data_IF_088094984244
#
_entry.id   IF_088094984244
#
_cell.length_a   1.000
_cell.length_b   1.000
_cell.length_c   1.000
_cell.angle_alpha   90.00
_cell.angle_beta   90.00
_cell.angle_gamma   90.00
#
_symmetry.space_group_name_H-M   'P 1'
#
loop_
_entity.id
_entity.type
_entity.pdbx_description
1 polymer ?
#
# COMPACT_ATOMS: atom_id res chain seq x y z
N UNK A 1 -10.17 -5.39 12.97
CA UNK A 1 -10.14 -6.37 12.45
C UNK A 1 -9.40 -5.68 10.82
N UNK A 2 -8.71 -6.63 10.42
CA UNK A 2 -8.05 -6.09 8.97
C UNK A 2 -8.80 -6.67 7.95
N UNK A 3 -9.58 -5.89 7.19
CA UNK A 3 -11.00 -6.28 6.01
C UNK A 3 -10.58 -5.81 4.69
N UNK A 4 -9.68 -6.25 4.06
CA UNK A 4 -9.70 -5.61 2.22
C UNK A 4 -11.08 -5.68 2.09
N UNK A 5 -11.55 -5.01 1.96
CA UNK A 5 -13.32 -4.63 1.45
C UNK A 5 -13.34 -3.05 0.73
N UNK A 6 -14.59 -3.01 0.08
CA UNK A 6 -15.30 -2.03 0.32
C UNK A 6 -15.30 -1.25 1.45
N UNK A 7 -14.69 0.28 1.18
CA UNK A 7 -14.92 1.29 2.13
C UNK A 7 -15.99 1.83 3.19
N UNK A 8 -17.23 1.30 2.55
CA UNK A 8 -18.25 1.95 3.20
C UNK A 8 -18.49 0.75 4.69
N UNK A 9 -17.88 -0.59 4.27
CA UNK A 9 -17.48 -1.81 5.43
C UNK A 9 -17.14 -0.99 6.67
N UNK A 10 -16.27 -1.07 6.04
CA UNK A 10 -15.03 0.05 7.21
C UNK A 10 -15.85 1.27 7.85
N UNK A 11 -16.21 1.65 6.98
CA UNK A 11 -17.16 3.11 7.86
C UNK A 11 -18.10 2.75 8.43
N UNK A 12 -19.11 1.59 8.32
CA UNK A 12 -20.14 1.07 9.11
C UNK A 12 -19.79 0.47 10.20
N UNK A 13 -18.28 -0.39 10.26
CA UNK A 13 -17.90 -0.72 11.62
C UNK A 13 -17.27 0.60 12.58
N UNK A 14 -16.94 1.48 11.89
CA UNK A 14 -16.60 3.16 12.50
C UNK A 14 -17.37 3.57 13.69
N UNK A 15 -18.50 3.02 12.31
CA UNK A 15 -20.12 4.43 13.14
C UNK A 15 -20.33 3.28 14.42
N UNK A 16 -20.03 2.14 14.65
CA UNK A 16 -20.32 1.59 15.97
C UNK A 16 -19.27 1.52 16.59
N UNK A 17 -18.63 2.62 16.59
CA UNK A 17 -17.09 2.87 17.74
C UNK A 17 -15.90 1.92 17.61
N UNK A 18 -15.74 1.50 16.56
CA UNK A 18 -14.43 0.57 16.59
C UNK A 18 -13.51 1.28 16.02
N UNK A 19 -12.00 0.78 16.63
CA UNK A 19 -11.07 1.64 15.33
C UNK A 19 -11.20 0.85 14.02
N UNK A 20 -10.52 1.09 12.66
CA UNK A 20 -10.64 0.60 11.68
C UNK A 20 -9.56 0.99 11.02
N UNK A 21 -8.99 0.40 9.48
CA UNK A 21 -7.64 0.64 8.88
C UNK A 21 -8.08 1.52 8.02
N UNK A 22 -7.41 2.21 7.55
CA UNK A 22 -7.51 3.34 6.24
C UNK A 22 -6.68 2.69 4.81
N UNK A 23 -7.23 1.34 4.69
CA UNK A 23 -6.61 0.99 2.90
C UNK A 23 -7.10 1.56 2.06
N UNK A 24 -8.03 2.67 2.00
CA UNK A 24 -8.19 3.40 0.73
C UNK A 24 -6.48 3.82 0.23
N UNK A 25 -6.06 4.74 1.94
CA UNK A 25 -4.91 5.86 1.80
C UNK A 25 -3.94 5.22 0.87
N UNK A 26 -3.41 4.13 1.09
CA UNK A 26 -2.04 4.11 0.23
C UNK A 26 -2.50 3.81 -1.05
N UNK A 27 -3.35 3.31 -1.78
CA UNK A 27 -3.60 3.24 -3.25
C UNK A 27 -3.98 4.86 -4.09
N UNK A 28 -4.43 5.73 -3.32
CA UNK A 28 -5.37 7.00 -3.40
C UNK A 28 -3.78 7.79 -3.53
N UNK A 29 -2.71 7.80 -2.26
CA UNK A 29 -1.43 8.40 -2.50
C UNK A 29 -0.57 7.89 -3.94
N UNK A 30 -0.56 6.86 -4.30
CA UNK A 30 0.53 6.16 -5.39
C UNK A 30 -0.60 7.02 -6.63
N UNK A 31 -1.77 6.78 -6.65
CA UNK A 31 -2.44 7.17 -7.85
C UNK A 31 -1.82 8.60 -8.32
N UNK A 32 -2.33 9.47 -6.98
CA UNK A 32 -1.96 10.96 -7.02
C UNK A 32 -0.29 11.41 -7.32
N UNK A 33 0.38 10.23 -6.96
CA UNK A 33 1.81 10.65 -7.39
C UNK A 33 2.53 10.01 -8.54
N UNK A 34 1.41 9.19 -8.98
CA UNK A 34 1.63 8.67 -10.36
C UNK A 34 0.93 9.81 -11.37
N UNK A 35 -0.29 10.22 -11.33
CA UNK A 35 -1.06 10.82 -12.21
C UNK A 35 -0.55 12.59 -12.37
N UNK A 36 0.24 12.75 -10.77
CA UNK A 36 -0.10 14.17 -10.46
C UNK A 36 -1.42 15.06 -10.14
N UNK A 37 -2.32 14.44 -9.95
CA UNK A 37 -3.76 14.58 -10.11
C UNK A 37 -3.79 14.54 -8.62
N UNK A 38 -4.73 15.62 -7.45
CA UNK A 38 -4.84 14.88 -6.08
C UNK A 38 -6.56 14.66 -5.71
N UNK A 39 -7.21 15.46 -6.59
CA UNK A 39 -8.77 15.38 -6.69
C UNK A 39 -9.00 14.08 -5.43
N UNK A 40 -8.61 12.60 -5.85
CA UNK A 40 -9.20 11.39 -5.12
C UNK A 40 -8.43 11.70 -4.19
N UNK A 41 -7.53 11.46 -3.76
CA UNK A 41 -6.82 11.77 -2.35
C UNK A 41 -7.74 12.34 -1.97
N UNK A 42 -7.75 14.56 -2.15
CA UNK A 42 -8.57 14.96 -1.44
C UNK A 42 -10.08 14.61 -0.95
N UNK A 43 -11.07 14.31 -1.92
CA UNK A 43 -11.99 13.81 -1.52
C UNK A 43 -12.23 12.78 -0.70
N UNK A 44 -11.42 12.04 -0.70
CA UNK A 44 -11.13 10.28 0.43
C UNK A 44 -10.68 11.75 1.64
N UNK A 45 -9.83 12.24 1.79
CA UNK A 45 -9.22 13.05 3.13
C UNK A 45 -10.32 13.84 4.07
N UNK A 46 -11.35 14.53 2.73
CA UNK A 46 -12.00 15.42 3.20
C UNK A 46 -13.42 14.17 4.55
N UNK A 47 -13.64 13.35 3.91
CA UNK A 47 -14.46 11.88 4.31
C UNK A 47 -14.21 11.56 4.93
N UNK A 48 -12.32 11.04 5.20
CA UNK A 48 -11.99 10.07 6.41
C UNK A 48 -12.47 10.37 7.42
N UNK A 49 -12.48 9.06 8.25
CA UNK A 49 -13.07 8.95 9.90
C UNK A 49 -11.57 9.72 10.48
N UNK A 50 -12.01 10.44 11.66
CA UNK A 50 -10.07 10.57 12.50
C UNK A 50 -10.29 9.18 13.55
N UNK A 51 -10.79 8.17 13.64
CA UNK A 51 -11.01 6.97 14.74
C UNK A 51 -10.79 5.62 13.19
N UNK A 52 -9.39 5.84 12.88
CA UNK A 52 -8.60 5.05 12.07
C UNK A 52 -7.15 5.31 11.93
N UNK A 53 -6.97 3.40 11.84
CA UNK A 53 -4.98 3.67 11.47
C UNK A 53 -4.51 3.93 10.00
N UNK A 54 -3.78 4.60 9.99
CA UNK A 54 -3.18 5.14 8.59
C UNK A 54 -1.84 4.28 7.99
N UNK A 55 -2.23 3.39 6.88
CA UNK A 55 -0.74 2.69 6.74
C UNK A 55 -0.73 3.42 5.48
N UNK A 56 0.50 3.27 5.03
CA UNK A 56 0.87 2.75 3.11
C UNK A 56 1.45 1.30 3.59
N UNK A 57 1.87 0.93 3.72
CA UNK A 57 2.34 -0.40 3.65
C UNK A 57 2.01 -1.60 4.89
N UNK A 58 1.83 -2.53 4.90
CA UNK A 58 1.55 -3.36 6.01
C UNK A 58 2.06 -4.76 5.50
N UNK A 59 1.82 -5.55 6.51
CA UNK A 59 2.47 -7.17 6.01
C UNK A 59 1.95 -7.96 5.04
N UNK A 60 0.75 -7.42 4.37
CA UNK A 60 0.18 -8.13 3.17
C UNK A 60 0.54 -7.24 2.03
N UNK A 61 -0.12 -7.58 0.74
CA UNK A 61 0.02 -6.09 -0.79
C UNK A 61 -1.27 -5.68 -0.24
N UNK A 62 -0.98 -4.41 -1.73
CA UNK A 62 -1.51 -3.32 -1.29
C UNK A 62 -2.77 -3.35 -2.48
N UNK A 63 -3.64 -3.03 -1.33
CA UNK A 63 -5.56 -3.75 -1.70
C UNK A 63 -6.06 -2.65 -2.57
N UNK A 64 -6.00 -3.36 -3.75
CA UNK A 64 -6.60 -2.67 -4.74
C UNK A 64 -8.24 -2.26 -4.65
N UNK A 65 -8.93 -3.27 -4.55
CA UNK A 65 -9.87 -3.57 -3.96
C UNK A 65 -10.37 -2.02 -3.00
N UNK A 66 -9.94 -2.03 -1.97
CA UNK A 66 -10.26 -0.44 -0.93
C UNK A 66 -10.77 0.36 -1.31
N UNK A 67 -9.96 0.85 -2.61
CA UNK A 67 -10.39 2.20 -3.66
C UNK A 67 -11.56 2.31 -4.53
N UNK A 68 -12.70 1.02 -4.31
CA UNK A 68 -13.28 1.04 -5.55
C UNK A 68 -14.76 2.04 -5.06
N UNK A 69 -15.09 2.79 -6.30
CA UNK A 69 -16.12 3.55 -6.26
C UNK A 69 -15.33 4.98 -5.81
N UNK A 70 -13.82 5.11 -5.20
CA UNK A 70 -12.88 6.31 -4.73
C UNK A 70 -12.28 6.76 -5.85
N UNK A 71 -11.73 6.14 -7.13
CA UNK A 71 -11.37 5.88 -8.12
C UNK A 71 -12.29 5.57 -9.30
N UNK A 72 -12.15 6.30 -10.83
CA UNK A 72 -12.53 5.34 -11.77
C UNK A 72 -11.78 4.04 -11.98
N UNK A 73 -12.25 3.22 -12.50
CA UNK A 73 -11.76 1.76 -12.99
C UNK A 73 -10.69 1.58 -13.74
N UNK A 74 -10.56 2.86 -15.28
CA UNK A 74 -9.25 3.28 -15.62
C UNK A 74 -8.07 4.07 -14.57
N UNK A 75 -8.90 4.73 -13.79
CA UNK A 75 -7.63 5.03 -12.93
C UNK A 75 -7.14 4.02 -11.89
N UNK A 76 -7.34 3.03 -11.68
CA UNK A 76 -7.26 2.13 -10.59
C UNK A 76 -6.33 0.94 -11.53
N UNK A 77 -6.68 1.19 -13.39
CA UNK A 77 -5.88 -0.38 -14.16
C UNK A 77 -5.01 0.33 -14.39
N UNK A 78 -5.05 1.78 -14.40
CA UNK A 78 -3.28 2.57 -14.86
C UNK A 78 -2.28 2.29 -13.58
N UNK A 79 -3.20 3.02 -11.98
CA UNK A 79 -2.25 2.66 -10.75
C UNK A 79 -1.73 1.64 -10.53
N UNK A 80 -2.60 0.93 -10.58
CA UNK A 80 -2.00 -1.07 -11.14
C UNK A 80 -0.61 -0.99 -11.45
N UNK A 81 -0.92 -0.95 -12.81
CA UNK A 81 0.05 -1.35 -13.69
C UNK A 81 0.99 0.02 -13.69
N UNK A 82 1.20 0.83 -13.46
CA UNK A 82 1.92 1.99 -12.78
C UNK A 82 3.02 1.41 -11.41
N UNK A 83 2.63 0.84 -10.86
CA UNK A 83 3.19 -0.20 -9.52
C UNK A 83 4.13 -1.12 -10.07
N UNK A 84 3.63 -1.70 -11.25
CA UNK A 84 4.63 -2.85 -11.70
C UNK A 84 5.26 -2.24 -12.70
N UNK A 85 4.98 -1.01 -13.34
CA UNK A 85 6.35 -0.78 -14.68
C UNK A 85 7.25 0.57 -14.16
N UNK A 86 6.88 1.49 -13.10
CA UNK A 86 7.46 2.80 -12.91
C UNK A 86 8.28 2.62 -11.27
N UNK A 87 7.22 1.55 -10.64
CA UNK A 87 7.91 1.39 -9.51
C UNK A 87 8.51 0.35 -8.81
N UNK A 88 8.35 -1.18 -9.57
CA UNK A 88 9.04 -1.92 -8.95
C UNK A 88 9.69 -2.99 -9.64
N UNK A 89 9.61 -3.03 -10.82
CA UNK A 89 10.26 -3.76 -11.83
C UNK A 89 9.58 -5.21 -11.55
N UNK A 90 8.47 -5.34 -10.43
CA UNK A 90 8.21 -6.56 -10.60
C UNK A 90 7.31 -7.88 -11.03
N UNK A 91 7.59 -8.82 -11.79
CA UNK A 91 6.94 -9.62 -12.46
C UNK A 91 5.74 -9.52 -12.17
N UNK A 92 4.63 -9.49 -12.80
CA UNK A 92 3.24 -9.92 -12.55
C UNK A 92 2.52 -11.10 -11.90
N UNK A 93 4.02 -12.41 -12.86
CA UNK A 93 3.84 -13.33 -12.24
C UNK A 93 4.09 -14.06 -10.92
N UNK A 94 4.93 -13.00 -9.58
CA UNK A 94 4.80 -12.68 -8.87
C UNK A 94 2.96 -12.82 -7.81
N UNK A 95 2.36 -12.49 -8.43
CA UNK A 95 0.81 -11.84 -7.83
C UNK A 95 0.00 -12.82 -8.53
N UNK A 96 0.72 -14.06 -8.72
CA UNK A 96 -0.54 -15.54 -9.28
C UNK A 96 -0.85 -16.59 -8.16
N UNK A 97 -1.59 -17.23 -8.37
CA UNK A 97 -1.33 -18.40 -7.69
C UNK A 97 -0.55 -18.99 -7.95
N UNK A 98 0.81 -19.26 -8.77
CA UNK A 98 2.25 -19.84 -8.82
C UNK A 98 3.11 -18.85 -7.56
N UNK A 99 2.65 -18.68 -7.01
CA UNK A 99 3.75 -17.85 -5.25
C UNK A 99 2.60 -17.70 -4.78
N UNK A 100 1.52 -18.93 -4.09
CA UNK A 100 0.80 -18.87 -3.10
C UNK A 100 0.11 -17.85 -2.89
N UNK A 101 -0.66 -16.83 -4.15
CA UNK A 101 -0.95 -15.26 -4.12
C UNK A 101 -2.61 -15.62 -3.35
N UNK A 102 -3.16 -15.72 -2.13
CA UNK A 102 -4.50 -16.11 -1.95
C UNK A 102 -5.27 -14.73 -2.36
N UNK A 103 -4.97 -13.77 -2.21
CA UNK A 103 -5.11 -12.23 -2.84
C UNK A 103 -5.18 -11.76 -3.90
N UNK A 104 -5.83 -12.17 -5.00
CA UNK A 104 -5.63 -11.47 -6.61
C UNK A 104 -5.81 -10.11 -6.85
N UNK A 105 -6.62 -9.83 -5.02
CA UNK A 105 -6.88 -7.99 -5.79
C UNK A 105 -5.85 -7.31 -4.68
N UNK A 106 -4.79 -7.64 -4.40
CA UNK A 106 -3.72 -7.20 -4.09
C UNK A 106 -2.00 -7.26 -4.67
N UNK A 107 -1.24 -6.36 -4.61
CA UNK A 107 -0.64 -5.89 -5.30
C UNK A 107 0.63 -6.10 -4.40
N UNK A 108 1.43 -7.39 -4.36
CA UNK A 108 2.81 -7.70 -3.46
C UNK A 108 4.14 -6.55 -3.71
N UNK A 109 4.33 -5.75 -3.56
CA UNK A 109 5.27 -5.06 -3.35
C UNK A 109 5.73 -4.31 -1.84
N UNK A 110 7.12 -3.75 -2.10
CA UNK A 110 7.18 -3.06 -1.26
C UNK A 110 6.70 -1.31 -1.18
N UNK A 111 6.52 -0.71 -0.53
CA UNK A 111 5.58 0.61 -0.75
C UNK A 111 6.78 1.70 -1.36
N UNK A 112 7.82 1.30 -0.67
CA UNK A 112 9.50 2.07 -1.44
C UNK A 112 9.02 1.90 -2.99
N UNK A 113 9.48 0.62 -3.55
CA UNK A 113 9.51 -0.07 -4.43
C UNK A 113 8.40 0.35 -5.27
N UNK A 114 7.17 0.35 -4.85
CA UNK A 114 5.50 1.05 -5.48
C UNK A 114 6.44 2.58 -6.32
N UNK A 115 7.18 3.47 -5.52
CA UNK A 115 7.57 4.82 -5.49
C UNK A 115 8.81 4.70 -6.94
N UNK A 116 9.14 3.85 -6.95
CA UNK A 116 10.73 3.31 -7.83
C UNK A 116 12.04 3.77 -7.22
N UNK A 117 11.83 3.48 -5.89
CA UNK A 117 13.04 3.65 -4.81
C UNK A 117 13.40 5.31 -5.15
N UNK A 118 12.51 5.97 -5.08
CA UNK A 118 12.05 7.31 -4.92
C UNK A 118 12.42 8.15 -3.51
N UNK A 119 13.34 8.24 -3.14
CA UNK A 119 13.10 8.85 -1.93
C UNK A 119 12.30 10.54 -1.58
N UNK A 120 12.27 11.15 -2.66
CA UNK A 120 11.66 12.77 -2.66
C UNK A 120 9.80 12.25 -2.83
N UNK A 121 9.60 11.26 -3.91
CA UNK A 121 8.17 9.88 -3.57
C UNK A 121 7.92 9.71 -2.45
N UNK A 122 8.60 9.23 -1.81
CA UNK A 122 8.40 8.15 -0.55
C UNK A 122 8.32 8.83 0.67
N UNK A 123 9.52 9.92 0.82
CA UNK A 123 9.41 11.26 1.61
C UNK A 123 7.66 12.02 1.73
N UNK A 124 7.34 12.56 0.73
CA UNK A 124 6.43 12.79 0.10
C UNK A 124 5.20 12.36 0.84
N UNK A 125 4.98 10.56 0.22
CA UNK A 125 4.09 10.04 0.72
C UNK A 125 3.93 9.53 2.33
N UNK A 126 5.15 9.89 3.02
CA UNK A 126 5.03 9.56 4.67
C UNK A 126 4.08 10.63 4.87
N UNK A 127 5.09 11.92 4.45
CA UNK A 127 4.15 13.34 4.72
C UNK A 127 2.90 13.15 4.59
N UNK A 128 1.80 13.06 3.50
CA UNK A 128 1.13 12.92 3.39
C UNK A 128 0.06 11.72 4.59
N UNK A 129 0.41 10.65 4.85
CA UNK A 129 0.16 9.53 5.67
C UNK A 129 0.06 10.42 7.03
N UNK A 130 1.18 11.06 7.21
CA UNK A 130 1.41 12.13 8.96
C UNK A 130 0.54 12.48 9.04
N UNK A 131 0.41 13.54 8.27
CA UNK A 131 -1.30 14.65 7.95
C UNK A 131 -2.53 14.29 7.87
N UNK A 132 -2.70 13.10 7.73
CA UNK A 132 -4.06 12.46 7.24
C UNK A 132 -4.74 12.19 8.49
N UNK A 133 -6.41 12.29 8.46
CA UNK A 133 -7.00 11.59 9.30
C UNK A 133 -6.66 10.47 10.03
N UNK A 134 -6.02 10.10 11.42
CA UNK A 134 -6.08 9.36 12.33
C UNK A 134 -4.79 8.72 12.87
N UNK A 135 -4.28 7.80 13.54
CA UNK A 135 -2.99 7.04 13.59
C UNK A 135 -1.93 6.47 12.60
N UNK A 136 -0.95 7.29 12.36
CA UNK A 136 0.03 6.86 11.39
C UNK A 136 0.47 5.33 11.63
N UNK A 137 0.49 4.37 11.16
CA UNK A 137 1.64 3.32 10.92
C UNK A 137 2.11 3.01 10.34
N UNK A 138 3.67 2.59 10.57
CA UNK A 138 4.80 2.51 9.28
C UNK A 138 5.57 1.57 9.53
N UNK A 139 5.09 0.58 8.69
CA UNK A 139 5.58 -1.02 8.78
C UNK A 139 7.05 -1.20 8.73
N UNK A 140 8.04 -2.19 9.42
CA UNK A 140 9.02 -1.75 9.58
C UNK A 140 9.66 -1.49 8.39
N UNK A 141 9.51 -2.72 7.38
CA UNK A 141 10.52 -2.39 5.80
C UNK A 141 10.12 -1.10 5.13
N UNK A 142 8.98 -0.60 4.93
CA UNK A 142 9.06 1.16 4.50
C UNK A 142 9.27 2.04 6.24
N UNK A 143 9.79 1.37 7.31
CA UNK A 143 11.12 2.44 7.91
C UNK A 143 12.04 2.52 7.59
N UNK A 144 12.66 1.69 6.89
CA UNK A 144 13.91 1.27 6.45
C UNK A 144 13.86 1.91 4.83
N UNK A 145 13.29 2.25 4.04
CA UNK A 145 13.27 1.97 3.05
C UNK A 145 13.44 1.36 1.89
N UNK A 146 12.90 0.26 2.30
CA UNK A 146 12.91 -1.19 2.16
C UNK A 146 12.96 -1.50 0.74
N UNK A 147 13.62 -2.44 -0.27
CA UNK A 147 13.00 -2.45 -1.64
C UNK A 147 12.90 -3.93 -1.67
N UNK A 148 11.98 -4.00 -3.07
CA UNK A 148 11.53 -5.79 -3.37
C UNK A 148 12.51 -7.11 -2.65
N UNK A 149 12.43 -8.18 -2.07
CA UNK A 149 13.11 -8.73 -1.63
C UNK A 149 12.57 -10.16 -2.60
N UNK A 150 13.36 -10.05 -3.72
CA UNK A 150 12.79 -11.41 -4.31
C UNK A 150 13.51 -12.69 -4.29
N UNK A 151 15.09 -12.45 -3.54
CA UNK A 151 15.21 -13.91 -3.34
C UNK A 151 14.53 -14.32 -2.01
N UNK A 152 13.95 -13.78 -1.09
CA UNK A 152 13.53 -14.40 0.35
C UNK A 152 12.21 -15.22 -0.63
N UNK A 153 11.10 -14.48 -1.90
CA UNK A 153 10.14 -14.27 -2.31
C UNK A 153 10.15 -15.48 -3.06
N UNK A 154 10.97 -15.87 -4.21
CA UNK A 154 11.74 -16.84 -4.85
C UNK A 154 11.59 -17.89 -4.01
N UNK A 155 12.71 -17.70 -2.98
CA UNK A 155 13.12 -19.28 -1.99
C UNK A 155 12.01 -19.58 -1.08
N UNK A 156 10.81 -18.86 -1.17
CA UNK A 156 10.21 -19.08 0.10
C UNK A 156 8.50 -19.77 -1.12
N UNK A 157 8.32 -19.07 -2.06
CA UNK A 157 7.48 -19.11 -3.19
C UNK A 157 6.07 -18.95 -3.00
N UNK A 158 6.29 -17.45 -1.41
CA UNK A 158 5.15 -16.71 -1.02
C UNK A 158 5.21 -15.16 -1.45
N UNK A 159 4.29 -14.87 -2.40
CA UNK A 159 4.60 -13.38 -2.95
C UNK A 159 4.26 -12.43 -2.25
N UNK A 160 4.05 -12.48 -0.88
CA UNK A 160 3.91 -11.33 0.60
C UNK A 160 5.51 -11.60 0.90
N UNK A 161 6.07 -12.19 0.50
CA UNK A 161 7.51 -12.44 1.27
C UNK A 161 8.33 -11.11 0.84
N UNK A 162 8.02 -10.69 -0.98
CA UNK A 162 8.69 -9.80 -1.32
C UNK A 162 8.58 -8.30 -0.26
N UNK A 163 8.06 -8.49 0.68
CA UNK A 163 7.78 -7.18 1.61
C UNK A 163 8.03 -7.64 3.42
N UNK A 164 8.62 -8.34 3.43
CA UNK A 164 8.65 -8.90 4.54
C UNK A 164 10.22 -9.74 4.67
N UNK A 165 11.36 -8.82 4.25
CA UNK A 165 12.80 -8.83 4.53
C UNK A 165 12.79 -9.16 6.16
N UNK A 166 14.39 -10.02 6.22
CA UNK A 166 14.48 -10.47 7.75
C UNK A 166 15.61 -9.35 7.63
N UNK A 167 16.12 -8.34 8.19
CA UNK A 167 16.95 -7.07 8.60
C UNK A 167 17.85 -7.66 9.65
N UNK A 168 19.31 -8.25 9.24
CA UNK A 168 20.10 -8.19 10.08
C UNK A 168 20.71 -7.02 10.69
N UNK A 169 20.82 -6.94 12.06
CA UNK A 169 21.76 -5.85 12.82
C UNK A 169 22.79 -4.89 12.21
N UNK A 170 23.11 -5.70 10.86
CA UNK A 170 24.81 -5.17 9.97
C UNK A 170 23.42 -4.44 9.41
N UNK A 171 22.44 -4.63 8.96
CA UNK A 171 22.04 -3.67 7.93
C UNK A 171 21.25 -2.37 8.18
N UNK A 172 20.85 -2.82 9.48
CA UNK A 172 20.39 -1.26 10.13
C UNK A 172 21.35 -0.38 10.93
N UNK A 173 22.56 -1.13 10.67
CA UNK A 173 23.49 0.03 11.26
C UNK A 173 24.43 1.17 10.48
N UNK A 174 23.98 2.17 11.02
CA UNK A 174 24.31 3.64 10.36
C UNK A 174 25.90 3.92 9.72
#
# INVERSE_FOLDING_TARGET
PEIHEHYTIQHKIGEKGFWIYDFALPVLVLNALYSGKGDNLKRWLDMSPMKQFTTLDTHDGIGIVDVKDLMSDEEIDETKEAMFTKGANVKKIYNTAAYNNLDIYQVNCTYYSALGNNDKAYLLARAIQFFAPGIPQVYYVGMLAGENDIELMEATKNGRDINRHYYTKEEIRD
#
